data_IF_428459766598
#
_entry.id   IF_428459766598
#
_cell.length_a   1.000
_cell.length_b   1.000
_cell.length_c   1.000
_cell.angle_alpha   90.00
_cell.angle_beta   90.00
_cell.angle_gamma   90.00
#
_symmetry.space_group_name_H-M   'P 1'
#
loop_
_entity.id
_entity.type
_entity.pdbx_description
1 polymer ?
#
# COMPACT_ATOMS: atom_id res chain seq x y z
N UNK A 1 -59.01 15.70 -24.74
CA UNK A 1 -57.24 15.05 -25.58
C UNK A 1 -56.60 15.01 -23.96
N UNK A 2 -56.24 14.19 -23.09
CA UNK A 2 -55.43 13.82 -22.52
C UNK A 2 -54.03 13.24 -23.05
N UNK A 3 -52.89 14.30 -22.89
CA UNK A 3 -51.72 14.02 -23.09
C UNK A 3 -50.86 13.43 -22.24
N UNK A 4 -51.14 12.27 -21.70
CA UNK A 4 -50.17 11.44 -20.98
C UNK A 4 -48.72 11.59 -21.25
N UNK A 5 -47.79 12.54 -20.37
CA UNK A 5 -46.58 12.79 -20.07
C UNK A 5 -46.02 11.52 -19.23
N UNK A 6 -45.66 10.07 -20.39
CA UNK A 6 -44.54 9.67 -19.50
C UNK A 6 -43.14 10.22 -19.50
N UNK A 7 -43.11 10.61 -18.10
CA UNK A 7 -41.75 10.73 -17.18
C UNK A 7 -41.34 9.39 -17.14
N UNK A 8 -40.67 8.99 -18.32
CA UNK A 8 -39.47 7.97 -18.03
C UNK A 8 -38.58 8.49 -17.74
N UNK A 9 -38.15 7.74 -15.78
CA UNK A 9 -37.22 7.97 -14.89
C UNK A 9 -36.85 6.90 -15.32
N UNK A 10 -35.54 7.07 -16.13
CA UNK A 10 -34.52 6.34 -15.96
C UNK A 10 -33.86 6.56 -14.98
N UNK A 11 -33.55 5.41 -14.43
CA UNK A 11 -33.27 5.21 -12.82
C UNK A 11 -31.34 4.57 -13.53
N UNK A 12 -30.99 6.16 -13.76
CA UNK A 12 -29.24 5.57 -14.21
C UNK A 12 -29.01 4.40 -12.86
N UNK A 13 -28.65 3.27 -12.76
CA UNK A 13 -27.87 2.00 -11.91
C UNK A 13 -26.55 2.82 -11.87
N UNK A 14 -25.89 3.47 -11.73
CA UNK A 14 -24.55 3.97 -11.86
C UNK A 14 -23.97 2.86 -10.62
N UNK A 15 -23.23 1.99 -11.28
CA UNK A 15 -22.63 0.78 -10.54
C UNK A 15 -21.17 1.28 -10.29
N UNK A 16 -21.34 1.52 -8.84
CA UNK A 16 -19.82 2.24 -8.42
C UNK A 16 -19.38 1.07 -8.15
N UNK A 17 -18.28 0.73 -8.83
CA UNK A 17 -17.03 0.02 -8.76
C UNK A 17 -16.53 0.14 -7.40
N UNK A 18 -16.43 -0.67 -6.21
CA UNK A 18 -16.26 -0.15 -4.67
C UNK A 18 -14.64 -1.00 -5.11
N UNK A 19 -13.42 -0.03 -4.97
CA UNK A 19 -12.36 -0.33 -4.93
C UNK A 19 -12.04 -0.57 -3.85
N UNK A 20 -11.41 -1.48 -2.99
CA UNK A 20 -10.89 -1.94 -1.50
C UNK A 20 -9.91 -0.73 -1.11
N UNK A 21 -10.62 -0.16 -0.07
CA UNK A 21 -10.06 1.57 0.04
C UNK A 21 -8.00 0.80 0.31
N UNK A 22 -7.36 1.59 -0.07
CA UNK A 22 -5.87 1.47 0.07
C UNK A 22 -5.88 2.61 1.55
N UNK A 23 -5.21 1.33 2.25
CA UNK A 23 -4.88 2.08 4.02
C UNK A 23 -3.63 3.23 3.76
N UNK A 24 -3.43 3.39 2.62
CA UNK A 24 -1.92 4.59 2.10
C UNK A 24 -2.31 5.33 0.98
N UNK A 25 -3.61 6.06 1.44
CA UNK A 25 -3.94 7.10 0.15
C UNK A 25 -3.00 7.99 -0.03
N UNK A 26 -1.69 9.09 0.95
CA UNK A 26 -1.55 9.69 0.55
C UNK A 26 0.60 9.27 0.17
N UNK A 27 0.66 7.75 0.35
CA UNK A 27 1.49 7.40 -0.49
C UNK A 27 1.74 7.60 -1.79
N UNK A 28 2.73 7.14 -2.18
CA UNK A 28 3.26 6.70 -3.62
C UNK A 28 4.34 5.95 -3.64
N UNK A 29 3.61 4.86 -4.39
CA UNK A 29 4.21 3.84 -4.25
C UNK A 29 5.47 3.52 -5.66
N UNK A 30 5.20 4.73 -6.70
CA UNK A 30 6.56 4.48 -7.39
C UNK A 30 7.72 5.12 -6.67
N UNK A 31 8.02 6.15 -6.29
CA UNK A 31 8.78 6.71 -5.23
C UNK A 31 8.94 5.96 -4.07
N UNK A 32 8.03 4.94 -3.45
CA UNK A 32 8.64 4.15 -2.02
C UNK A 32 9.37 2.86 -2.63
N UNK A 33 9.01 2.29 -4.21
CA UNK A 33 9.79 1.66 -5.16
C UNK A 33 11.02 1.64 -5.62
N UNK A 34 11.73 3.26 -5.14
CA UNK A 34 12.70 3.34 -5.62
C UNK A 34 13.81 3.38 -4.10
N UNK A 35 12.83 4.28 -3.12
CA UNK A 35 13.70 4.01 -1.70
C UNK A 35 13.55 2.48 -1.01
N UNK A 36 13.20 1.40 -1.53
CA UNK A 36 12.94 0.23 -0.93
C UNK A 36 14.34 -0.59 -1.60
N UNK A 37 14.21 0.06 -2.82
CA UNK A 37 15.27 -1.06 -4.12
C UNK A 37 16.66 -0.43 -3.30
N UNK A 38 16.86 1.01 -3.05
CA UNK A 38 17.63 1.37 -3.15
C UNK A 38 18.75 1.25 -1.56
N UNK A 39 17.82 1.44 -0.29
CA UNK A 39 17.91 1.07 0.86
C UNK A 39 17.42 -0.15 1.77
N UNK A 40 16.53 -0.96 1.44
CA UNK A 40 16.13 -2.23 2.13
C UNK A 40 16.56 -3.22 1.22
N UNK A 41 16.23 -3.41 -0.19
CA UNK A 41 16.55 -5.12 -0.95
C UNK A 41 17.91 -5.48 -0.52
N UNK A 42 19.13 -4.72 -0.69
CA UNK A 42 20.60 -4.99 -0.44
C UNK A 42 20.52 -5.88 0.77
N UNK A 43 20.42 -5.43 1.90
CA UNK A 43 19.81 -6.62 3.36
C UNK A 43 19.08 -7.16 3.82
N UNK A 44 18.11 -7.22 2.97
CA UNK A 44 17.31 -7.97 2.88
C UNK A 44 17.53 -9.27 1.98
N UNK A 45 17.82 -9.15 0.88
CA UNK A 45 18.64 -9.84 -0.24
C UNK A 45 20.06 -10.58 0.66
N UNK A 46 20.75 -9.94 1.22
CA UNK A 46 21.70 -10.60 1.70
C UNK A 46 21.66 -11.40 2.84
N UNK A 47 20.51 -11.39 3.79
CA UNK A 47 20.00 -12.31 4.56
C UNK A 47 18.87 -13.57 4.65
N UNK A 48 18.03 -12.93 3.50
CA UNK A 48 16.88 -14.00 3.15
C UNK A 48 17.47 -14.59 1.56
N UNK A 49 18.12 -14.00 1.00
CA UNK A 49 18.42 -14.71 -0.43
C UNK A 49 17.70 -14.09 -1.94
N UNK A 50 17.65 -14.28 -2.66
CA UNK A 50 16.90 -13.45 -3.97
C UNK A 50 17.27 -11.83 -3.76
N UNK A 51 15.88 -11.20 -4.22
CA UNK A 51 15.76 -10.14 -3.97
C UNK A 51 15.33 -9.45 -3.30
N UNK A 52 15.50 -9.93 -1.80
CA UNK A 52 15.22 -9.77 -0.16
C UNK A 52 13.83 -9.96 -0.02
N UNK A 53 12.33 -10.25 -0.73
CA UNK A 53 11.21 -9.75 -0.80
C UNK A 53 10.67 -10.90 0.19
N UNK A 54 11.18 -12.13 0.32
CA UNK A 54 10.79 -13.02 0.86
C UNK A 54 10.22 -12.87 1.96
N UNK A 55 11.09 -11.56 3.40
CA UNK A 55 10.62 -11.00 4.40
C UNK A 55 9.52 -10.67 4.70
N UNK A 56 8.96 -10.47 3.21
CA UNK A 56 7.23 -9.58 3.53
C UNK A 56 6.36 -10.97 2.92
N UNK A 57 6.58 -12.02 2.15
CA UNK A 57 6.03 -12.65 1.61
C UNK A 57 5.58 -14.51 2.67
N UNK A 58 6.56 -14.55 3.37
CA UNK A 58 6.84 -16.29 4.41
C UNK A 58 6.15 -15.92 5.54
N UNK A 59 5.13 -17.12 5.50
CA UNK A 59 3.99 -17.21 6.30
C UNK A 59 4.35 -16.60 7.86
N UNK A 60 5.14 -16.59 8.32
CA UNK A 60 4.99 -16.03 9.77
C UNK A 60 5.91 -14.43 10.03
N UNK A 61 6.09 -13.87 8.63
CA UNK A 61 5.52 -12.43 8.77
C UNK A 61 5.24 -11.51 9.77
N UNK A 62 6.32 -10.64 10.28
CA UNK A 62 5.11 -10.11 11.96
C UNK A 62 4.21 -9.18 11.33
N UNK A 63 4.23 -8.60 10.45
CA UNK A 63 3.65 -7.37 9.72
C UNK A 63 2.02 -7.98 9.74
N UNK A 64 1.29 -7.67 10.20
CA UNK A 64 -0.33 -8.01 9.87
C UNK A 64 -1.23 -7.21 9.63
N UNK A 65 -0.85 -5.73 10.11
CA UNK A 65 -1.82 -4.61 9.78
C UNK A 65 -1.21 -3.73 9.30
N UNK A 66 -1.76 -2.77 8.57
CA UNK A 66 -1.46 -1.45 8.28
C UNK A 66 -0.47 -0.67 9.02
N UNK A 67 -1.33 -0.66 11.09
CA UNK A 67 -0.52 0.14 11.84
C UNK A 67 0.83 -0.36 12.23
N UNK A 68 0.75 -2.07 11.94
CA UNK A 68 2.36 -2.57 12.28
C UNK A 68 2.97 -2.46 10.87
N UNK A 69 2.39 -1.97 9.57
CA UNK A 69 3.76 -1.71 9.06
C UNK A 69 4.83 -0.36 9.16
N UNK A 70 3.56 0.63 9.43
CA UNK A 70 4.11 1.81 9.29
C UNK A 70 5.25 1.33 10.79
N UNK A 71 4.79 1.11 11.79
CA UNK A 71 5.79 0.82 12.56
C UNK A 71 6.79 0.06 12.29
N UNK A 72 7.06 -1.12 11.97
CA UNK A 72 7.86 -2.10 11.33
C UNK A 72 9.02 -0.81 10.40
N UNK A 73 8.19 -0.17 9.41
CA UNK A 73 9.25 0.66 8.18
C UNK A 73 9.80 1.89 9.23
N UNK A 74 9.29 2.52 10.31
CA UNK A 74 10.10 3.54 11.12
C UNK A 74 10.84 2.90 11.95
N UNK A 75 11.07 1.68 12.56
CA UNK A 75 12.20 1.22 13.04
C UNK A 75 12.75 0.71 12.02
N UNK A 76 13.04 0.54 11.31
CA UNK A 76 13.86 0.45 10.31
C UNK A 76 14.39 2.07 9.74
N UNK A 77 13.68 2.74 9.48
CA UNK A 77 14.35 3.75 9.31
C UNK A 77 15.08 4.56 10.24
N UNK A 78 14.19 4.23 11.29
CA UNK A 78 15.50 4.46 13.02
C UNK A 78 16.98 3.90 13.01
N UNK A 79 16.66 2.50 13.16
CA UNK A 79 17.96 1.83 12.96
C UNK A 79 19.05 1.78 12.07
N UNK A 80 17.96 2.12 10.84
CA UNK A 80 19.35 2.37 10.09
C UNK A 80 20.18 3.65 9.28
N UNK A 81 19.07 4.81 10.31
CA UNK A 81 19.14 6.08 10.25
C UNK A 81 18.70 6.46 8.87
N UNK A 82 18.09 6.28 8.24
CA UNK A 82 17.70 6.69 6.95
C UNK A 82 17.29 8.38 7.01
N UNK A 83 16.67 8.76 8.12
CA UNK A 83 16.16 9.98 8.34
C UNK A 83 14.90 10.62 7.66
N UNK A 84 14.24 9.23 7.28
CA UNK A 84 12.73 9.20 6.12
C UNK A 84 11.78 10.58 7.48
N UNK A 85 11.53 11.58 6.71
CA UNK A 85 9.79 11.90 7.01
C UNK A 85 8.78 11.34 7.35
N UNK A 86 7.43 11.84 7.55
CA UNK A 86 6.62 10.80 7.91
C UNK A 86 6.07 10.35 6.01
N UNK A 87 6.21 11.44 5.08
CA UNK A 87 5.45 11.18 4.05
C UNK A 87 6.33 10.01 3.23
N UNK A 88 7.56 10.27 3.42
CA UNK A 88 8.46 9.37 2.58
C UNK A 88 8.25 7.91 3.14
N UNK A 89 8.00 7.62 4.98
CA UNK A 89 7.36 5.90 5.05
C UNK A 89 6.18 5.83 4.75
N UNK A 90 5.06 7.26 4.40
CA UNK A 90 3.78 6.29 3.42
C UNK A 90 3.88 6.06 2.31
N UNK A 91 5.14 6.51 1.53
CA UNK A 91 5.90 6.20 0.16
C UNK A 91 6.20 4.46 0.18
N UNK A 92 7.15 4.14 1.14
CA UNK A 92 7.43 3.10 1.09
C UNK A 92 6.11 2.23 1.70
N UNK A 93 5.37 2.84 2.87
CA UNK A 93 4.24 1.49 3.23
C UNK A 93 3.37 1.45 1.81
N UNK A 94 3.04 2.14 1.14
CA UNK A 94 2.31 2.03 0.14
C UNK A 94 2.67 0.90 -1.24
N UNK A 95 4.32 1.28 -1.27
CA UNK A 95 4.80 0.29 -2.61
C UNK A 95 4.59 -0.94 -1.42
N UNK A 96 4.96 -1.10 -0.41
CA UNK A 96 5.26 -2.52 0.49
C UNK A 96 3.73 -3.35 0.18
N UNK A 97 2.83 -2.12 0.60
CA UNK A 97 1.19 -2.71 0.51
C UNK A 97 0.73 -3.06 -0.44
N UNK A 98 1.13 -2.24 -1.53
CA UNK A 98 0.58 -2.98 -2.84
C UNK A 98 0.58 -4.00 -3.42
N UNK A 99 2.33 -4.11 -3.34
CA UNK A 99 3.35 -5.61 -3.78
C UNK A 99 3.03 -6.39 -3.21
N UNK A 100 3.48 -6.44 -1.54
CA UNK A 100 3.22 -7.77 -1.08
C UNK A 100 1.86 -8.28 -0.22
N UNK A 101 2.09 -7.07 0.86
CA UNK A 101 0.87 -7.24 2.02
C UNK A 101 -0.75 -7.22 1.76
N UNK A 102 -0.76 -6.35 0.50
CA UNK A 102 -2.48 -6.85 -0.34
C UNK A 102 -3.53 -6.17 1.08
N UNK A 103 -3.03 -5.09 2.07
CA UNK A 103 -3.70 -4.72 3.49
C UNK A 103 -5.44 -3.75 2.30
N UNK A 104 -5.96 -4.01 3.18
CA UNK A 104 -7.45 -2.36 3.03
C UNK A 104 -7.78 -2.33 4.22
N UNK A 105 -7.85 -0.86 3.91
CA UNK A 105 -8.64 -0.69 4.97
C UNK A 105 -9.90 -0.98 6.35
#
# INVERSE_FOLDING_TARGET
MLKLFFCSILLGLSVGIAHAADPFPQGDAVIGKAMVEKNCIACHASRFGGDGSEIYTREDHRVKSPPALIAQIRSCNTNLGLKWFEDEELHVASYLNKTYYKFEK
#
